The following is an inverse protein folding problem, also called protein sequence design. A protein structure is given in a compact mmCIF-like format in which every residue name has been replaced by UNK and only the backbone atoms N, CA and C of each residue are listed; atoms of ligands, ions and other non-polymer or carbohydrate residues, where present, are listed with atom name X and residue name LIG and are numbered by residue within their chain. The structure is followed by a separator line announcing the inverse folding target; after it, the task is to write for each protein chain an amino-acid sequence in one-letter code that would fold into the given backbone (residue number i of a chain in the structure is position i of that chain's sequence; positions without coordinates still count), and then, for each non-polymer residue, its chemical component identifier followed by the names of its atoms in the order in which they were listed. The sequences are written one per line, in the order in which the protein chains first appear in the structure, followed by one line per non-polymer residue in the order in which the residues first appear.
data_IF_500430391049
#
_entry.id   IF_500430391049
#
_cell.length_a   1.000
_cell.length_b   1.000
_cell.length_c   1.000
_cell.angle_alpha   90.00
_cell.angle_beta   90.00
_cell.angle_gamma   90.00
#
_symmetry.space_group_name_H-M   'P 1'
#
loop_
_entity.id
_entity.type
_entity.pdbx_description
1 polymer ?
#
# COMPACT_ATOMS: atom_id res chain seq x y z
N UNK A 1 -26.71 13.69 -20.10
CA UNK A 1 -26.04 13.58 -21.43
C UNK A 1 -25.10 14.82 -21.40
N UNK A 2 -23.77 14.75 -21.51
CA UNK A 2 -22.71 15.47 -21.00
C UNK A 2 -21.58 15.28 -22.80
N UNK A 3 -21.89 16.41 -23.65
CA UNK A 3 -20.51 16.37 -24.63
C UNK A 3 -19.42 17.16 -24.60
N UNK A 4 -18.29 16.15 -24.21
CA UNK A 4 -16.74 16.79 -23.88
C UNK A 4 -16.46 16.34 -25.29
N UNK A 5 -16.04 17.66 -25.98
CA UNK A 5 -15.58 17.74 -27.45
C UNK A 5 -13.95 18.56 -26.21
N UNK A 6 -12.83 17.71 -26.33
CA UNK A 6 -11.71 18.67 -26.00
C UNK A 6 -10.63 18.60 -27.10
N UNK A 7 -10.29 19.69 -27.92
CA UNK A 7 -9.48 19.81 -28.85
C UNK A 7 -7.94 19.53 -27.60
N UNK A 8 -6.87 19.29 -28.62
CA UNK A 8 -5.57 19.68 -27.88
C UNK A 8 -4.91 19.01 -28.54
N UNK A 9 -4.59 20.08 -29.26
CA UNK A 9 -3.32 20.09 -30.29
C UNK A 9 -2.25 21.02 -29.20
N UNK A 10 -0.89 19.72 -29.19
CA UNK A 10 0.33 20.05 -28.63
C UNK A 10 0.52 21.32 -27.52
N UNK A 11 1.52 21.31 -26.61
CA UNK A 11 2.66 21.86 -25.95
C UNK A 11 3.66 20.49 -25.49
N UNK A 12 4.20 19.96 -25.54
CA UNK A 12 5.09 18.99 -24.59
C UNK A 12 6.18 19.60 -24.62
N UNK A 13 6.52 20.27 -22.96
CA UNK A 13 7.70 20.61 -22.28
C UNK A 13 8.14 19.89 -21.63
N UNK A 14 9.41 19.22 -21.45
CA UNK A 14 10.36 18.78 -20.85
C UNK A 14 10.18 19.34 -19.18
N UNK A 15 10.15 18.10 -18.54
CA UNK A 15 10.49 18.14 -17.03
C UNK A 15 11.90 17.60 -16.32
N UNK A 16 12.33 18.18 -17.11
CA UNK A 16 14.11 18.09 -16.56
C UNK A 16 14.37 19.79 -16.47
N UNK A 17 14.58 20.10 -14.58
CA UNK A 17 15.20 21.00 -14.22
C UNK A 17 16.46 21.17 -14.73
N UNK A 18 17.03 21.37 -15.48
CA UNK A 18 18.05 22.23 -15.73
C UNK A 18 18.23 23.85 -15.84
N UNK A 19 18.74 24.49 -14.90
CA UNK A 19 19.15 26.07 -14.88
C UNK A 19 20.50 25.93 -16.07
N UNK A 20 19.95 26.31 -16.84
CA UNK A 20 20.57 26.70 -18.12
C UNK A 20 20.36 28.21 -19.03
N UNK A 21 20.75 29.32 -18.80
CA UNK A 21 20.44 30.25 -19.77
C UNK A 21 20.42 29.96 -21.28
N UNK A 22 19.33 29.95 -22.06
CA UNK A 22 19.09 29.75 -23.44
C UNK A 22 18.79 31.22 -23.91
N UNK A 23 20.05 32.21 -24.90
CA UNK A 23 20.04 33.09 -25.23
C UNK A 23 19.19 32.73 -26.95
N UNK A 24 18.55 33.71 -27.56
CA UNK A 24 17.88 32.97 -28.46
C UNK A 24 18.80 32.83 -29.80
N UNK A 25 18.70 32.10 -30.71
CA UNK A 25 18.89 31.92 -31.69
C UNK A 25 18.00 30.79 -32.79
N UNK A 26 17.00 31.36 -33.24
CA UNK A 26 16.73 30.33 -34.65
C UNK A 26 17.62 29.73 -35.50
N UNK A 27 18.11 28.49 -35.90
CA UNK A 27 18.71 28.46 -37.24
C UNK A 27 18.51 26.40 -37.37
N UNK A 28 17.92 26.34 -38.67
CA UNK A 28 18.29 25.00 -38.97
C UNK A 28 19.24 24.03 -38.54
N UNK A 29 19.13 22.82 -37.99
CA UNK A 29 19.84 21.61 -39.28
C UNK A 29 19.71 19.97 -38.18
N UNK A 30 19.02 19.37 -39.11
CA UNK A 30 18.90 17.42 -39.27
C UNK A 30 20.12 17.42 -38.61
N UNK A 31 20.71 16.69 -37.77
CA UNK A 31 21.44 15.42 -37.49
C UNK A 31 20.89 14.33 -36.15
N UNK A 32 20.69 13.26 -36.91
CA UNK A 32 20.61 11.71 -36.01
C UNK A 32 21.19 11.71 -35.14
N UNK A 33 20.49 11.77 -34.12
CA UNK A 33 20.84 11.34 -32.91
C UNK A 33 20.66 9.80 -32.27
N UNK A 34 21.47 9.17 -33.10
CA UNK A 34 21.43 7.40 -32.29
C UNK A 34 21.10 7.69 -31.05
N UNK A 35 20.37 6.92 -30.07
CA UNK A 35 21.14 7.02 -28.68
C UNK A 35 20.14 5.18 -28.52
N UNK A 36 20.75 4.19 -28.92
CA UNK A 36 20.49 3.46 -28.68
C UNK A 36 20.27 2.44 -27.10
N UNK A 37 19.09 2.40 -27.11
CA UNK A 37 18.57 2.31 -25.22
C UNK A 37 19.17 0.64 -25.12
N UNK A 38 20.50 0.39 -24.37
CA UNK A 38 21.08 -0.32 -24.36
C UNK A 38 20.17 -1.53 -23.45
N UNK A 39 19.18 -2.61 -24.10
CA UNK A 39 19.10 -3.74 -23.69
C UNK A 39 19.22 -5.29 -23.94
N UNK A 40 20.68 -4.98 -22.80
CA UNK A 40 21.04 -6.45 -22.85
C UNK A 40 22.23 -6.85 -21.82
N UNK A 41 21.53 -8.13 -21.05
CA UNK A 41 22.13 -8.31 -19.84
C UNK A 41 21.45 -8.46 -18.70
N UNK A 42 19.99 -8.89 -17.97
CA UNK A 42 19.46 -9.99 -17.06
C UNK A 42 18.62 -10.67 -17.28
N UNK A 43 19.83 -11.55 -17.68
CA UNK A 43 18.86 -13.06 -17.80
C UNK A 43 19.57 -14.31 -17.26
N UNK A 44 20.41 -14.28 -16.59
CA UNK A 44 21.33 -15.46 -15.75
C UNK A 44 21.68 -15.72 -14.07
N UNK A 45 21.09 -14.36 -13.48
CA UNK A 45 21.16 -14.47 -12.29
C UNK A 45 19.77 -14.87 -11.84
N UNK A 46 19.19 -15.05 -12.32
CA UNK A 46 17.59 -15.82 -11.81
C UNK A 46 17.94 -17.10 -11.19
N UNK A 47 18.75 -18.48 -11.73
CA UNK A 47 18.78 -19.51 -11.79
C UNK A 47 19.71 -19.91 -10.07
N UNK A 48 20.24 -19.46 -9.75
CA UNK A 48 21.64 -19.45 -8.60
C UNK A 48 20.70 -18.87 -7.30
N UNK A 49 19.92 -17.75 -7.29
CA UNK A 49 19.09 -17.44 -6.47
C UNK A 49 18.53 -18.38 -5.77
N UNK A 50 17.36 -19.02 -6.65
CA UNK A 50 16.20 -20.04 -6.17
C UNK A 50 16.92 -21.27 -5.69
N UNK A 51 17.78 -22.00 -6.07
CA UNK A 51 18.59 -23.12 -5.36
C UNK A 51 19.13 -22.36 -4.25
N UNK A 52 19.68 -21.43 -3.61
CA UNK A 52 20.21 -21.02 -2.33
C UNK A 52 18.97 -20.76 -1.71
N UNK A 53 17.70 -20.07 -1.79
CA UNK A 53 16.30 -20.11 -1.08
C UNK A 53 15.83 -21.07 -0.31
N UNK A 54 16.10 -22.60 -1.32
CA UNK A 54 15.52 -23.82 -0.95
C UNK A 54 15.79 -24.21 0.21
N UNK A 55 17.57 -24.29 0.14
CA UNK A 55 18.14 -25.06 1.26
C UNK A 55 18.09 -24.18 2.64
N UNK A 56 17.78 -22.42 2.45
CA UNK A 56 17.38 -22.17 3.47
C UNK A 56 16.20 -22.33 3.98
N UNK A 57 15.22 -22.69 3.49
CA UNK A 57 13.86 -22.83 4.04
C UNK A 57 14.30 -24.38 4.76
N UNK A 58 14.67 -25.34 4.00
CA UNK A 58 14.56 -26.61 4.30
C UNK A 58 15.55 -26.90 5.66
N UNK A 59 16.78 -25.81 5.98
CA UNK A 59 16.99 -25.80 7.56
C UNK A 59 16.47 -25.16 8.17
N UNK A 60 15.93 -24.40 7.74
CA UNK A 60 14.50 -23.77 8.85
C UNK A 60 13.39 -24.72 9.73
N UNK A 61 13.32 -25.49 8.52
CA UNK A 61 11.94 -26.44 8.59
C UNK A 61 12.41 -27.71 9.39
N UNK A 62 13.44 -28.31 9.36
CA UNK A 62 14.49 -29.12 10.20
C UNK A 62 14.60 -28.40 11.60
N UNK A 63 15.12 -27.28 11.80
CA UNK A 63 15.53 -26.63 13.33
C UNK A 63 13.85 -26.63 13.82
N UNK A 64 12.96 -25.99 12.81
CA UNK A 64 11.66 -26.45 13.66
C UNK A 64 10.80 -27.57 13.98
N UNK A 65 11.32 -28.37 13.79
CA UNK A 65 10.85 -29.84 13.91
C UNK A 65 11.84 -30.52 14.97
N UNK A 66 13.16 -29.87 15.24
CA UNK A 66 14.58 -30.53 16.19
C UNK A 66 13.13 -29.68 18.01
N UNK A 67 12.59 -28.39 17.27
CA UNK A 67 12.47 -27.76 18.63
C UNK A 67 11.15 -28.32 18.86
N UNK A 68 10.00 -28.58 17.95
CA UNK A 68 8.86 -29.32 18.35
C UNK A 68 9.47 -30.72 18.86
N UNK A 69 10.33 -31.08 18.66
CA UNK A 69 10.43 -32.87 19.42
C UNK A 69 11.00 -32.81 20.87
N UNK A 70 11.80 -31.65 20.82
CA UNK A 70 12.61 -31.34 22.02
C UNK A 70 11.36 -30.54 23.38
N UNK A 71 10.13 -29.93 22.69
CA UNK A 71 9.27 -29.39 23.53
C UNK A 71 8.19 -30.38 23.77
N UNK A 72 7.81 -31.31 23.53
CA UNK A 72 7.44 -32.58 23.48
C UNK A 72 7.82 -33.40 24.48
N UNK A 73 8.97 -33.79 24.87
CA UNK A 73 9.45 -34.39 25.52
C UNK A 73 9.58 -33.65 26.53
N UNK A 74 9.93 -32.32 26.77
CA UNK A 74 9.57 -31.43 28.07
C UNK A 74 8.24 -31.55 28.69
N UNK A 75 7.45 -31.23 28.20
CA UNK A 75 6.01 -31.65 28.26
C UNK A 75 5.42 -32.96 29.30
N UNK A 76 6.37 -34.37 28.58
CA UNK A 76 5.98 -35.27 29.05
C UNK A 76 6.68 -35.49 31.04
N UNK A 77 7.79 -34.96 31.35
CA UNK A 77 8.37 -34.87 32.46
C UNK A 77 7.45 -34.01 33.40
N UNK A 78 6.88 -33.06 33.37
CA UNK A 78 5.38 -32.27 33.75
C UNK A 78 4.59 -33.37 34.80
N UNK A 79 4.22 -33.13 35.80
CA UNK A 79 3.46 -34.05 36.70
C UNK A 79 2.19 -33.77 36.09
N UNK A 80 0.89 -34.63 35.84
CA UNK A 80 -0.23 -34.90 35.76
C UNK A 80 -1.12 -33.36 35.84
N UNK A 81 -1.12 -33.33 36.87
CA UNK A 81 -1.80 -32.29 37.38
C UNK A 81 -2.07 -30.62 37.00
N UNK A 82 -0.16 -30.65 36.96
CA UNK A 82 0.39 -28.83 35.81
C UNK A 82 0.21 -28.80 34.37
N UNK A 83 0.53 -30.37 33.94
CA UNK A 83 -0.54 -29.83 32.59
C UNK A 83 -1.89 -29.58 32.22
N UNK A 84 -2.83 -30.25 32.93
CA UNK A 84 -4.15 -29.56 33.06
C UNK A 84 -4.46 -28.26 33.25
N UNK A 85 -3.96 -27.96 34.25
CA UNK A 85 -4.38 -26.23 34.76
C UNK A 85 -3.45 -25.35 33.53
N UNK A 86 -2.36 -25.83 32.94
CA UNK A 86 -2.25 -24.87 31.75
C UNK A 86 -2.77 -24.94 30.33
N UNK A 87 -3.31 -26.34 30.40
CA UNK A 87 -4.26 -26.63 29.07
C UNK A 87 -5.22 -25.68 29.32
N UNK A 88 -5.82 -26.03 30.75
CA UNK A 88 -7.20 -25.39 30.86
C UNK A 88 -7.09 -23.58 30.83
N UNK A 89 -5.99 -23.14 31.25
CA UNK A 89 -5.53 -21.60 31.17
C UNK A 89 -5.05 -20.98 30.17
N UNK A 90 -4.81 -22.15 28.81
CA UNK A 90 -4.77 -21.66 27.16
C UNK A 90 -5.81 -21.92 26.93
N UNK A 91 -6.97 -22.70 27.01
CA UNK A 91 -8.46 -22.78 26.50
C UNK A 91 -9.15 -21.76 27.08
N UNK A 92 -8.95 -21.07 27.96
CA UNK A 92 -9.83 -19.92 28.79
C UNK A 92 -9.42 -18.74 27.99
N UNK A 93 -8.03 -18.56 27.50
CA UNK A 93 -7.37 -17.19 27.14
C UNK A 93 -7.71 -17.15 25.50
N UNK A 94 -7.69 -18.68 24.77
CA UNK A 94 -8.07 -18.36 23.45
C UNK A 94 -9.58 -18.32 23.61
N UNK A 95 -10.33 -18.48 24.19
CA UNK A 95 -12.05 -18.05 24.08
C UNK A 95 -12.51 -16.68 24.52
N UNK A 96 -11.29 -15.95 24.87
CA UNK A 96 -12.07 -14.34 25.43
C UNK A 96 -11.44 -13.48 24.82
N UNK A 97 -10.08 -13.33 23.62
CA UNK A 97 -9.96 -11.84 23.75
C UNK A 97 -10.51 -11.78 21.78
N UNK A 98 -11.12 -12.90 21.01
CA UNK A 98 -11.60 -12.67 19.69
C UNK A 98 -13.18 -11.83 20.01
N UNK A 99 -13.64 -13.05 20.86
CA UNK A 99 -15.33 -13.03 21.36
C UNK A 99 -15.50 -11.62 21.60
N UNK A 100 -14.83 -10.48 22.22
CA UNK A 100 -15.04 -9.16 22.69
C UNK A 100 -14.28 -8.19 21.60
N UNK A 101 -14.03 -8.84 20.35
CA UNK A 101 -13.95 -7.73 19.44
C UNK A 101 -14.94 -7.17 18.69
N UNK A 102 -15.56 -5.58 18.83
CA UNK A 102 -16.44 -5.61 18.29
C UNK A 102 -16.19 -5.46 16.74
N UNK A 103 -16.94 -6.22 16.16
CA UNK A 103 -17.12 -6.68 14.60
C UNK A 103 -17.18 -4.91 13.86
N UNK A 104 -16.78 -4.67 12.73
CA UNK A 104 -16.80 -3.46 11.75
C UNK A 104 -16.09 -2.27 12.42
N UNK A 105 -16.73 -1.56 12.92
CA UNK A 105 -16.00 -0.27 12.73
C UNK A 105 -16.20 0.59 14.25
N UNK A 106 -14.89 1.48 14.95
CA UNK A 106 -14.47 1.86 16.26
C UNK A 106 -15.60 3.32 16.28
N UNK A 107 -15.49 3.75 14.82
CA UNK A 107 -16.43 5.18 14.52
C UNK A 107 -16.98 5.21 13.56
N UNK A 108 -18.13 5.44 13.12
CA UNK A 108 -19.27 5.82 11.92
C UNK A 108 -18.14 5.87 10.65
N UNK A 109 -18.39 5.25 9.58
CA UNK A 109 -17.32 5.62 8.67
C UNK A 109 -17.57 7.11 8.04
N UNK A 110 -16.21 7.56 7.59
CA UNK A 110 -16.50 9.13 6.74
C UNK A 110 -17.80 9.16 5.57
N UNK A 111 -18.49 10.24 5.70
CA UNK A 111 -19.12 10.52 4.30
C UNK A 111 -18.90 10.11 2.97
N UNK A 112 -17.90 10.51 3.03
CA UNK A 112 -17.12 10.79 1.72
C UNK A 112 -16.88 8.67 1.48
N UNK A 113 -16.23 8.20 2.25
CA UNK A 113 -15.86 6.60 2.22
C UNK A 113 -17.20 5.97 1.90
N UNK A 114 -18.56 6.18 2.35
CA UNK A 114 -19.64 5.96 2.36
C UNK A 114 -19.99 5.76 1.02
N UNK A 115 -19.65 7.09 0.14
CA UNK A 115 -20.51 7.70 -0.88
C UNK A 115 -19.58 7.08 -2.52
N UNK A 116 -18.11 7.11 -1.82
CA UNK A 116 -16.96 6.89 -3.38
C UNK A 116 -16.76 5.38 -3.05
N UNK A 117 -16.65 4.60 -2.09
CA UNK A 117 -15.65 3.61 -1.90
C UNK A 117 -16.69 3.06 -0.11
N UNK A 118 -18.38 2.52 -0.76
CA UNK A 118 -19.50 1.11 -0.08
C UNK A 118 -18.29 0.42 -0.15
N UNK A 119 -17.80 -0.21 -1.25
CA UNK A 119 -17.79 -1.24 -1.49
C UNK A 119 -16.53 -1.93 -0.59
N UNK A 120 -15.52 -1.17 -0.07
CA UNK A 120 -14.57 -0.96 0.82
C UNK A 120 -14.88 -1.13 2.38
N UNK A 121 -16.11 -0.24 2.69
CA UNK A 121 -17.06 -0.34 3.97
C UNK A 121 -17.95 -1.25 4.23
N UNK A 122 -18.62 -2.20 3.07
CA UNK A 122 -18.92 -3.41 3.54
C UNK A 122 -18.18 -4.44 3.64
N UNK A 123 -16.64 -4.06 3.16
CA UNK A 123 -15.78 -4.99 3.27
C UNK A 123 -15.64 -4.99 4.76
N UNK A 124 -14.93 -4.05 5.31
CA UNK A 124 -14.62 -4.14 6.41
C UNK A 124 -15.66 -4.07 7.78
N UNK A 125 -16.65 -3.74 7.45
CA UNK A 125 -18.07 -4.34 8.06
C UNK A 125 -17.94 -5.75 8.91
N UNK A 126 -17.30 -6.78 7.87
CA UNK A 126 -17.23 -7.91 8.27
C UNK A 126 -15.87 -8.62 8.72
N UNK A 127 -15.03 -7.07 9.18
CA UNK A 127 -14.00 -8.10 10.21
C UNK A 127 -13.60 -7.62 11.44
N UNK A 128 -13.09 -7.94 12.92
CA UNK A 128 -12.81 -7.30 13.63
C UNK A 128 -12.46 -6.02 13.59
N UNK A 129 -13.13 -4.93 14.21
CA UNK A 129 -12.59 -3.69 14.40
C UNK A 129 -11.30 -3.60 15.14
N UNK A 130 -10.48 -2.87 14.49
CA UNK A 130 -9.20 -2.67 15.20
C UNK A 130 -9.55 -0.93 15.91
N UNK A 131 -10.07 -1.16 16.84
CA UNK A 131 -10.38 0.11 17.82
C UNK A 131 -9.25 1.28 17.70
N UNK A 132 -9.24 2.68 17.54
CA UNK A 132 -8.52 3.13 17.78
C UNK A 132 -7.70 3.48 19.22
N UNK A 133 -6.71 2.20 19.47
CA UNK A 133 -6.18 2.25 20.54
C UNK A 133 -4.92 3.31 20.86
N UNK A 134 -4.98 3.89 22.26
CA UNK A 134 -4.35 4.86 22.98
C UNK A 134 -2.91 4.17 22.34
N UNK A 135 -1.86 5.00 21.46
CA UNK A 135 -0.61 4.40 20.95
C UNK A 135 0.53 4.40 22.09
N UNK A 136 0.26 4.51 22.82
CA UNK A 136 1.15 4.15 24.22
C UNK A 136 1.10 3.30 24.58
N UNK A 137 -0.22 2.61 24.14
CA UNK A 137 -0.44 0.98 25.26
C UNK A 137 0.18 0.22 24.40
N UNK A 138 0.35 0.65 22.76
CA UNK A 138 0.70 -0.21 21.79
C UNK A 138 2.21 -0.55 21.45
N UNK A 139 3.09 -0.63 22.68
CA UNK A 139 4.86 -0.37 21.99
C UNK A 139 5.01 -1.04 21.04
N UNK A 140 4.48 -1.89 20.50
CA UNK A 140 5.21 -2.92 19.70
C UNK A 140 4.07 -3.58 18.30
N UNK A 141 2.62 -3.41 18.53
CA UNK A 141 1.49 -3.90 17.82
C UNK A 141 1.50 -3.01 15.98
N UNK A 142 1.65 -3.66 15.33
CA UNK A 142 1.62 -2.53 14.01
C UNK A 142 0.22 -2.08 13.64
N UNK A 143 -0.74 -2.62 14.72
CA UNK A 143 -1.99 -2.61 14.28
C UNK A 143 -2.89 -0.95 13.96
N UNK A 144 -2.84 -0.87 12.62
CA UNK A 144 -3.93 0.40 12.34
C UNK A 144 -5.58 0.39 12.43
N UNK A 145 -5.77 1.45 13.13
CA UNK A 145 -7.34 1.41 13.19
C UNK A 145 -7.96 1.27 11.53
N UNK A 146 -9.02 0.61 11.74
CA UNK A 146 -10.21 -0.28 10.64
C UNK A 146 -10.36 1.27 9.76
N UNK A 147 -10.40 2.56 10.15
CA UNK A 147 -10.80 3.50 9.24
C UNK A 147 -9.42 3.92 8.59
N UNK A 148 -8.44 3.96 9.46
CA UNK A 148 -7.53 4.15 8.73
C UNK A 148 -6.54 3.73 7.59
N UNK A 149 -7.25 1.83 7.67
CA UNK A 149 -6.80 0.97 6.71
C UNK A 149 -7.76 0.92 5.54
N UNK A 150 -9.39 1.43 5.73
CA UNK A 150 -10.41 1.91 4.63
C UNK A 150 -9.85 3.17 4.18
N UNK A 151 -9.43 4.05 4.59
CA UNK A 151 -8.73 4.98 3.48
C UNK A 151 -8.05 4.90 2.57
N UNK A 152 -6.91 3.90 3.39
CA UNK A 152 -5.99 3.64 2.32
C UNK A 152 -6.57 2.75 1.34
N UNK A 153 -7.55 1.77 1.41
CA UNK A 153 -7.65 1.39 0.19
C UNK A 153 -8.46 1.85 -0.27
N UNK A 154 -9.76 3.32 -0.24
CA UNK A 154 -10.33 3.50 -1.06
C UNK A 154 -9.28 4.64 -1.80
N UNK A 155 -8.27 5.39 -1.19
CA UNK A 155 -7.31 6.03 -1.95
C UNK A 155 -6.32 5.54 -2.56
N UNK A 156 -6.25 4.13 -2.87
CA UNK A 156 -6.17 3.21 -3.84
C UNK A 156 -6.68 3.18 -5.27
N UNK A 157 -7.83 3.08 -4.75
CA UNK A 157 -8.99 3.74 -5.86
C UNK A 157 -9.75 4.98 -6.68
N UNK A 158 -9.26 5.71 -6.24
CA UNK A 158 -8.61 7.54 -6.43
C UNK A 158 -7.77 7.73 -7.13
N UNK A 159 -6.34 7.05 -6.47
CA UNK A 159 -5.52 7.31 -7.43
C UNK A 159 -5.57 6.33 -8.75
N UNK A 160 -6.38 5.39 -9.16
CA UNK A 160 -6.16 4.36 -10.11
C UNK A 160 -6.98 5.16 -10.94
N UNK A 161 -8.40 5.89 -10.59
CA UNK A 161 -9.03 6.65 -11.23
C UNK A 161 -8.14 7.93 -12.04
N UNK A 162 -7.75 8.41 -10.87
CA UNK A 162 -6.83 9.45 -11.53
C UNK A 162 -5.79 9.27 -12.71
N UNK A 163 -4.99 8.40 -12.46
CA UNK A 163 -4.56 7.81 -13.32
C UNK A 163 -4.60 7.13 -14.82
N UNK A 164 -6.05 6.95 -14.76
CA UNK A 164 -6.71 6.53 -15.81
C UNK A 164 -7.09 7.74 -16.58
N UNK A 165 -7.32 8.49 -16.07
CA UNK A 165 -7.60 9.77 -16.85
C UNK A 165 -5.94 10.61 -17.77
N UNK A 166 -5.04 9.95 -17.39
CA UNK A 166 -3.50 10.23 -18.08
C UNK A 166 -3.17 9.24 -18.76
N UNK A 167 -4.07 7.92 -19.12
CA UNK A 167 -3.89 7.00 -19.79
C UNK A 167 -2.46 6.20 -18.79
N UNK A 168 -1.88 6.13 -17.64
CA UNK A 168 -1.43 5.47 -16.71
C UNK A 168 -1.83 4.48 -15.92
N UNK A 169 -0.76 3.39 -16.15
CA UNK A 169 -1.21 1.94 -15.38
C UNK A 169 -0.61 2.25 -14.06
N UNK A 170 -1.12 1.65 -12.87
CA UNK A 170 -0.67 1.76 -11.36
C UNK A 170 -0.36 0.58 -10.96
N UNK A 171 0.32 -0.50 -10.21
CA UNK A 171 0.71 -1.15 -9.73
C UNK A 171 0.92 -1.00 -8.38
N UNK A 172 0.39 -2.48 -8.03
CA UNK A 172 0.70 -2.34 -6.44
C UNK A 172 2.40 -2.72 -6.21
N UNK A 173 3.07 -1.77 -4.87
CA UNK A 173 4.35 -2.11 -4.66
C UNK A 173 4.65 -2.52 -3.33
N UNK A 174 5.96 -3.03 -2.80
CA UNK A 174 6.04 -3.64 -1.32
C UNK A 174 5.11 -4.07 -0.62
N UNK A 175 5.02 -3.72 0.83
CA UNK A 175 3.90 -3.99 1.32
C UNK A 175 2.79 -4.30 0.99
N UNK A 176 2.35 -3.67 0.12
CA UNK A 176 0.95 -3.57 -0.62
C UNK A 176 1.03 -4.84 -1.82
N UNK A 177 1.79 -4.89 -2.58
CA UNK A 177 1.79 -6.20 -3.51
C UNK A 177 2.02 -7.42 -2.85
N UNK A 178 2.90 -7.72 -1.27
CA UNK A 178 3.13 -8.69 -0.70
C UNK A 178 1.19 -8.94 -0.27
N UNK A 179 0.89 -8.02 0.67
CA UNK A 179 -0.02 -8.65 1.21
C UNK A 179 -1.48 -8.77 -0.26
N UNK A 180 -1.23 -8.58 -0.83
CA UNK A 180 -2.11 -8.70 -2.58
C UNK A 180 -2.05 -9.60 -3.12
N UNK A 181 -0.64 -10.22 -2.71
CA UNK A 181 -0.54 -11.85 -3.35
C UNK A 181 -0.59 -12.67 -2.10
N UNK A 182 -0.48 -12.28 -1.07
CA UNK A 182 -0.53 -13.56 0.30
C UNK A 182 -1.41 -13.40 0.83
N UNK A 183 -2.93 -12.90 0.66
CA UNK A 183 -4.13 -12.94 1.07
C UNK A 183 -5.12 -11.97 0.69
N UNK A 184 -4.56 -11.18 -0.68
CA UNK A 184 -5.50 -10.66 -1.76
C UNK A 184 -6.20 -9.17 -1.14
N UNK A 185 -5.28 -8.57 -0.24
CA UNK A 185 -5.29 -7.82 1.07
C UNK A 185 -4.44 -6.81 1.13
N UNK A 186 -4.18 -5.47 1.73
CA UNK A 186 -3.36 -4.69 1.94
C UNK A 186 -3.21 -5.63 3.54
N UNK A 187 -1.64 -5.33 4.13
CA UNK A 187 -1.30 -6.03 5.38
C UNK A 187 -2.21 -5.31 6.30
N UNK A 188 -2.83 -5.54 7.18
CA UNK A 188 -3.70 -5.53 8.42
C UNK A 188 -2.70 -4.63 9.60
N UNK A 189 -1.63 -4.43 9.63
CA UNK A 189 -0.67 -3.53 10.05
C UNK A 189 -0.15 -2.63 9.44
N UNK A 190 -0.24 -2.48 7.86
CA UNK A 190 0.42 -1.16 7.24
C UNK A 190 -0.77 -0.21 7.30
N UNK A 191 -0.36 1.63 7.09
CA UNK A 191 -0.98 1.87 7.65
C UNK A 191 -0.61 3.08 6.22
N UNK A 192 0.30 2.58 5.31
CA UNK A 192 0.21 3.36 3.72
C UNK A 192 -0.07 2.46 2.62
N UNK A 193 -0.26 2.74 1.37
CA UNK A 193 -0.45 1.85 0.51
C UNK A 193 0.82 2.01 -0.83
N UNK A 194 1.87 1.58 -0.96
CA UNK A 194 2.71 1.48 -1.92
C UNK A 194 2.58 1.17 -3.28
N UNK A 195 2.25 2.16 -4.15
CA UNK A 195 1.73 2.09 -5.70
C UNK A 195 3.04 2.58 -6.82
N UNK A 196 3.51 1.84 -7.67
CA UNK A 196 3.86 1.80 -8.92
C UNK A 196 2.93 2.93 -9.73
N UNK A 197 3.66 4.14 -10.51
CA UNK A 197 3.39 3.99 -11.91
C UNK A 197 4.37 4.12 -12.90
N UNK A 198 3.81 4.14 -14.19
CA UNK A 198 4.62 4.18 -15.59
C UNK A 198 5.90 5.77 -15.46
N UNK A 199 7.12 5.74 -15.18
CA UNK A 199 8.08 6.68 -14.82
C UNK A 199 7.94 7.79 -15.74
N UNK A 200 7.40 7.62 -16.86
CA UNK A 200 6.99 8.46 -17.76
C UNK A 200 5.49 9.41 -17.92
N UNK A 201 4.90 8.96 -16.84
CA UNK A 201 4.20 9.61 -16.25
C UNK A 201 4.01 10.32 -15.39
N UNK A 202 5.17 10.16 -14.65
CA UNK A 202 5.03 10.55 -13.15
C UNK A 202 4.86 12.33 -12.84
N UNK A 203 5.31 13.03 -14.30
CA UNK A 203 4.68 14.42 -14.21
C UNK A 203 3.57 14.85 -14.81
N UNK A 204 2.90 14.14 -15.19
CA UNK A 204 1.56 14.31 -16.00
C UNK A 204 0.38 13.69 -14.44
N UNK A 205 1.07 13.24 -14.13
CA UNK A 205 -0.17 12.64 -12.80
C UNK A 205 0.21 13.93 -11.08
N UNK A 206 1.80 13.93 -11.35
CA UNK A 206 1.97 15.26 -10.30
C UNK A 206 0.77 16.83 -10.26
N UNK A 207 0.74 17.01 -12.05
CA UNK A 207 -0.06 17.98 -12.18
C UNK A 207 -1.69 17.90 -11.70
N UNK A 208 -1.95 16.37 -11.57
CA UNK A 208 -3.93 16.45 -11.16
C UNK A 208 -3.80 16.75 -9.45
N UNK A 209 -2.69 15.92 -8.74
CA UNK A 209 -2.61 15.86 -7.48
C UNK A 209 -1.62 17.22 -7.01
N UNK A 210 -0.98 18.06 -7.21
CA UNK A 210 -0.09 18.87 -7.09
C UNK A 210 -1.47 20.57 -6.23
N UNK A 211 -0.51 21.50 -5.40
CA UNK A 211 -1.16 22.70 -5.16
C UNK A 211 -2.39 22.15 -4.21
N UNK A 212 -3.80 23.06 -4.74
CA UNK A 212 -4.97 22.55 -4.15
C UNK A 212 -5.48 20.94 -4.07
N UNK A 213 -4.84 20.22 -5.16
CA UNK A 213 -5.22 18.52 -4.92
C UNK A 213 -6.15 18.72 -5.99
N UNK A 214 -6.70 17.77 -6.36
CA UNK A 214 -7.58 17.18 -7.26
C UNK A 214 -8.79 16.87 -6.54
N UNK A 215 -10.15 17.34 -6.67
CA UNK A 215 -11.57 17.25 -5.87
C UNK A 215 -12.08 15.88 -6.25
N UNK A 216 -12.16 15.02 -5.22
CA UNK A 216 -12.64 13.85 -5.34
C UNK A 216 -13.70 13.69 -5.28
N UNK A 217 -14.12 14.59 -4.18
CA UNK A 217 -15.88 14.08 -3.40
C UNK A 217 -17.07 15.53 -3.49
N UNK A 218 -18.02 15.52 -3.72
CA UNK A 218 -18.80 16.76 -4.16
C UNK A 218 -18.99 17.69 -2.31
N UNK A 219 -18.17 17.03 -1.48
CA UNK A 219 -18.03 17.98 -0.01
C UNK A 219 -17.57 19.14 -0.88
N UNK A 220 -16.85 19.37 -1.46
CA UNK A 220 -15.39 19.76 -2.11
C UNK A 220 -14.16 19.91 -1.22
N UNK A 221 -14.25 19.08 0.00
CA UNK A 221 -13.92 19.02 1.33
C UNK A 221 -12.54 18.25 0.82
N UNK A 222 -12.66 16.55 0.75
CA UNK A 222 -11.78 15.69 0.19
C UNK A 222 -11.16 15.90 -1.01
N UNK A 223 -9.75 16.13 -1.01
CA UNK A 223 -8.74 15.87 -2.22
C UNK A 223 -7.51 15.59 -2.25
N UNK A 224 -7.48 14.63 -2.87
CA UNK A 224 -6.52 13.74 -3.93
C UNK A 224 -5.00 15.14 -4.00
N UNK A 225 -4.28 15.07 -2.53
CA UNK A 225 -3.21 15.54 -2.72
C UNK A 225 -2.15 14.93 -2.97
N UNK A 226 -0.89 15.64 -2.99
CA UNK A 226 0.51 14.69 -3.79
C UNK A 226 1.87 15.51 -3.32
N UNK A 227 3.10 14.75 -2.56
CA UNK A 227 4.18 15.29 -2.28
C UNK A 227 4.97 14.62 -2.63
N UNK A 228 6.34 14.91 -3.53
CA UNK A 228 7.39 14.35 -3.44
C UNK A 228 8.22 14.39 -2.33
N UNK A 229 9.01 13.12 -2.45
CA UNK A 229 9.77 13.22 -1.17
C UNK A 229 10.44 11.96 -1.52
N UNK A 230 12.13 12.00 -1.32
CA UNK A 230 13.20 10.44 -2.02
C UNK A 230 12.99 9.69 -2.88
N UNK A 231 12.42 10.59 -3.97
CA UNK A 231 12.52 9.63 -5.47
C UNK A 231 11.17 9.25 -6.04
N UNK A 232 10.18 9.28 -4.39
CA UNK A 232 8.75 8.79 -4.78
C UNK A 232 7.79 10.22 -4.45
N UNK A 233 6.35 9.51 -4.97
CA UNK A 233 5.24 10.77 -5.14
C UNK A 233 4.52 10.30 -3.59
N UNK A 234 4.46 10.88 -2.89
CA UNK A 234 3.79 10.44 -2.12
C UNK A 234 2.51 10.58 -2.04
N UNK A 235 1.08 10.27 -1.86
CA UNK A 235 -0.31 10.68 -1.94
C UNK A 235 -1.21 10.52 -0.71
N UNK A 236 -2.14 11.61 -0.69
CA UNK A 236 -3.06 11.23 0.48
C UNK A 236 -4.70 12.25 0.11
N UNK A 237 -5.70 10.95 0.56
CA UNK A 237 -7.06 12.03 0.82
C UNK A 237 -6.78 13.04 1.55
N UNK A 238 -6.89 14.41 2.08
CA UNK A 238 -7.12 14.88 3.23
C UNK A 238 -8.32 15.24 2.42
N UNK A 239 -9.26 14.91 3.94
CA UNK A 239 -10.32 15.45 4.31
C UNK A 239 -9.20 16.94 4.78
N UNK A 240 -10.06 18.14 4.54
CA UNK A 240 -9.86 19.35 5.52
C UNK A 240 -10.05 19.54 6.94
N UNK A 241 -9.23 18.50 7.26
CA UNK A 241 -9.56 18.94 9.26
C UNK A 241 -8.01 18.67 9.30
N UNK A 242 -7.34 19.67 10.19
CA UNK A 242 -5.92 20.14 11.13
C UNK A 242 -4.78 20.13 10.05
N UNK A 243 -4.41 21.64 9.97
CA UNK A 243 -3.34 22.32 10.18
C UNK A 243 -2.13 21.51 10.62
#
# INVERSE_FOLDING_TARGET
MYNLTRDNSAISRSCCSGRTKCILGLVVWSVLLSLSCNQTKVASIGRQTIQIVDIKLHQQNLKKKKKKKDEKMVLSLLPPNIAYDAEQERHALQNTWWDTLDLGWSSPPSQWLLDMCSEVVAHFNQFPSFKERDPKKLKFLPTFPTGDAAHAVCTVKVVQIAAASINAKVYHHAGSHLGAVMHGRPIQWDNNVDLTIELQKICDFEKICWGNGLEVHLSGVVRLRCVRGFNALKWALKDDYIG
#
